data_IF_140864046034
#
_entry.id   IF_140864046034
#
_cell.length_a   1.000
_cell.length_b   1.000
_cell.length_c   1.000
_cell.angle_alpha   90.00
_cell.angle_beta   90.00
_cell.angle_gamma   90.00
#
_symmetry.space_group_name_H-M   'P 1'
#
loop_
_entity.id
_entity.type
_entity.pdbx_description
1 polymer ?
#
# COMPACT_ATOMS: atom_id res chain seq x y z
N UNK A 1 4.15 0.45 18.65
CA UNK A 1 5.75 1.12 18.44
C UNK A 1 6.06 1.95 17.43
N UNK A 2 6.78 2.79 18.54
CA UNK A 2 7.53 4.07 17.72
C UNK A 2 8.43 3.82 16.76
N UNK A 3 8.47 4.15 15.57
CA UNK A 3 9.56 4.12 14.63
C UNK A 3 10.08 5.96 15.21
N UNK A 4 11.50 5.60 14.64
CA UNK A 4 11.98 6.84 14.50
C UNK A 4 12.10 7.38 12.94
N UNK A 5 12.22 8.49 12.94
CA UNK A 5 12.13 9.65 11.98
C UNK A 5 12.74 9.27 10.83
N UNK A 6 13.85 8.94 10.90
CA UNK A 6 14.81 8.52 10.12
C UNK A 6 14.40 7.12 9.47
N UNK A 7 14.08 6.45 10.17
CA UNK A 7 13.90 5.26 9.76
C UNK A 7 12.48 4.85 8.76
N UNK A 8 11.52 6.14 9.12
CA UNK A 8 10.20 6.00 8.56
C UNK A 8 10.27 6.54 6.63
N UNK A 9 11.60 7.55 7.00
CA UNK A 9 12.18 8.50 5.68
C UNK A 9 13.01 7.50 5.39
N UNK A 10 14.27 6.41 5.49
CA UNK A 10 14.18 4.99 4.87
C UNK A 10 13.67 4.58 4.09
N UNK A 11 12.60 4.25 5.06
CA UNK A 11 11.43 3.50 4.03
C UNK A 11 10.33 4.08 2.84
N UNK A 12 10.03 5.11 3.33
CA UNK A 12 9.41 6.17 2.04
C UNK A 12 10.51 6.47 1.23
N UNK A 13 11.71 6.74 0.93
CA UNK A 13 12.77 7.01 0.21
C UNK A 13 12.95 5.40 -0.64
N UNK A 14 12.95 3.85 -0.07
CA UNK A 14 12.93 2.41 -1.16
C UNK A 14 11.79 2.94 -1.49
N UNK A 15 10.69 3.05 -0.90
CA UNK A 15 9.88 2.84 -1.85
C UNK A 15 9.52 3.37 -3.18
N UNK A 16 10.21 4.75 -3.05
CA UNK A 16 10.32 5.82 -3.89
C UNK A 16 10.91 5.59 -5.24
N UNK A 17 12.32 4.92 -4.33
CA UNK A 17 13.32 4.07 -5.61
C UNK A 17 12.51 3.11 -6.28
N UNK A 18 12.20 2.18 -5.62
CA UNK A 18 11.48 1.13 -6.57
C UNK A 18 10.64 1.82 -7.46
N UNK A 19 9.33 2.48 -7.49
CA UNK A 19 8.99 3.39 -8.37
C UNK A 19 9.63 4.17 -9.30
N UNK A 20 10.86 4.67 -8.74
CA UNK A 20 11.27 5.68 -9.50
C UNK A 20 11.57 5.98 -11.19
N UNK A 21 11.88 4.43 -11.59
CA UNK A 21 12.32 4.01 -13.54
C UNK A 21 11.31 4.55 -14.11
N UNK A 22 9.76 4.24 -13.39
CA UNK A 22 8.56 4.65 -14.49
C UNK A 22 7.45 5.42 -14.16
N UNK A 23 8.09 6.13 -13.23
CA UNK A 23 6.75 7.58 -12.89
C UNK A 23 7.89 8.84 -11.94
N UNK A 24 6.95 9.75 -12.48
CA UNK A 24 7.14 10.81 -12.13
C UNK A 24 7.00 11.17 -10.46
N UNK A 25 7.72 12.02 -9.93
CA UNK A 25 7.42 11.87 -8.42
C UNK A 25 6.65 12.15 -7.79
N UNK A 26 5.57 12.89 -8.56
CA UNK A 26 4.27 13.07 -8.18
C UNK A 26 3.72 12.09 -8.34
N UNK A 27 3.28 10.86 -9.04
CA UNK A 27 2.78 10.00 -9.17
C UNK A 27 3.50 8.53 -8.36
N UNK A 28 4.54 8.73 -8.07
CA UNK A 28 4.93 7.16 -7.20
C UNK A 28 4.81 8.14 -5.76
N UNK A 29 4.89 9.40 -5.51
CA UNK A 29 4.38 9.72 -4.06
C UNK A 29 3.26 9.17 -3.49
N UNK A 30 2.46 9.11 -4.24
CA UNK A 30 0.76 8.30 -3.71
C UNK A 30 0.77 6.54 -3.90
N UNK A 31 1.69 6.26 -4.56
CA UNK A 31 1.50 4.53 -4.22
C UNK A 31 1.78 4.60 -2.87
N UNK A 32 3.55 5.15 -2.59
CA UNK A 32 4.28 4.96 -1.35
C UNK A 32 3.23 5.54 0.04
N UNK A 33 2.86 6.56 -0.33
CA UNK A 33 1.70 7.06 0.79
C UNK A 33 0.67 6.44 1.18
N UNK A 34 0.05 5.53 0.11
CA UNK A 34 -1.23 4.98 0.09
C UNK A 34 -0.87 3.99 1.48
N UNK A 35 0.13 2.57 0.42
CA UNK A 35 0.81 1.73 1.54
C UNK A 35 1.06 1.90 2.56
N UNK A 36 1.29 3.54 2.69
CA UNK A 36 2.14 3.89 4.45
C UNK A 36 0.86 3.65 5.14
N UNK A 37 0.10 4.39 4.74
CA UNK A 37 -1.02 4.48 5.51
C UNK A 37 -1.78 3.45 5.78
N UNK A 38 -2.05 2.46 4.46
CA UNK A 38 -2.57 1.13 5.01
C UNK A 38 -1.72 0.07 6.12
N UNK A 39 -0.63 0.09 6.06
CA UNK A 39 0.15 -0.59 7.15
C UNK A 39 -0.31 0.68 8.28
N UNK A 40 0.06 2.05 8.46
CA UNK A 40 -0.31 2.42 9.65
C UNK A 40 -1.90 1.87 10.30
N UNK A 41 -2.53 1.97 9.34
CA UNK A 41 -4.07 1.87 9.80
C UNK A 41 -4.48 0.45 10.41
N UNK A 42 -3.54 -0.77 9.38
CA UNK A 42 -3.76 -2.14 9.81
C UNK A 42 -3.11 -2.66 11.24
N UNK A 43 -1.85 -1.52 11.33
CA UNK A 43 -1.00 -2.32 12.54
C UNK A 43 -1.69 -1.28 14.13
N UNK A 44 -2.23 -0.30 13.47
CA UNK A 44 -3.20 0.51 14.68
C UNK A 44 -4.34 0.20 15.02
N UNK A 45 -5.60 -0.57 14.36
CA UNK A 45 -6.67 -0.34 14.28
C UNK A 45 -7.10 -1.55 13.76
N UNK A 46 -6.43 -2.41 13.28
CA UNK A 46 -7.06 -3.90 13.26
C UNK A 46 -6.99 -4.98 14.45
N UNK A 47 -8.53 -5.41 13.92
CA UNK A 47 -9.30 -6.35 15.22
C UNK A 47 -9.76 -5.59 16.39
N UNK A 48 -9.46 -4.30 16.33
CA UNK A 48 -9.90 -3.26 17.50
C UNK A 48 -11.34 -3.44 17.47
N UNK A 49 -11.98 -2.87 18.53
CA UNK A 49 -13.22 -2.59 18.35
C UNK A 49 -13.26 -0.47 18.67
N UNK A 50 -14.35 -0.32 18.31
CA UNK A 50 -14.04 1.13 18.57
C UNK A 50 -13.18 2.28 18.07
N UNK A 51 -12.43 1.54 16.86
CA UNK A 51 -11.44 2.23 16.04
C UNK A 51 -11.61 3.67 15.72
N UNK A 52 -10.99 4.69 15.68
CA UNK A 52 -11.10 5.45 14.23
C UNK A 52 -11.30 5.02 12.97
N UNK A 53 -10.65 4.08 13.05
CA UNK A 53 -11.06 3.51 11.07
C UNK A 53 -11.13 2.13 11.56
N UNK A 54 -12.16 1.60 10.65
CA UNK A 54 -12.60 0.32 10.44
C UNK A 54 -11.28 -0.19 9.70
N UNK A 55 -10.84 -1.67 9.90
CA UNK A 55 -10.65 -2.18 9.09
C UNK A 55 -11.42 -3.77 8.69
N UNK A 56 -11.74 -3.66 7.44
CA UNK A 56 -13.04 -4.69 7.25
C UNK A 56 -12.09 -6.38 6.97
N UNK A 57 -13.14 -6.95 6.82
CA UNK A 57 -12.32 -8.38 6.50
C UNK A 57 -12.16 -8.21 4.86
N UNK A 58 -10.79 -8.55 4.71
CA UNK A 58 -10.53 -8.01 3.30
C UNK A 58 -9.67 -6.74 3.28
N UNK A 59 -10.15 -5.91 3.60
CA UNK A 59 -9.43 -4.44 3.53
C UNK A 59 -8.28 -4.15 4.54
N UNK A 60 -7.00 -4.87 4.52
CA UNK A 60 -5.85 -5.07 5.67
C UNK A 60 -4.65 -4.74 4.33
N UNK A 61 -3.55 -4.78 5.62
CA UNK A 61 -2.71 -4.51 4.93
C UNK A 61 -2.05 -6.02 4.93
N UNK A 62 -2.55 -6.82 5.47
CA UNK A 62 -1.94 -8.42 6.21
C UNK A 62 -3.05 -8.94 4.47
N UNK A 63 -3.85 -8.62 3.69
CA UNK A 63 -4.28 -8.78 2.72
C UNK A 63 -3.37 -9.02 1.55
N UNK A 64 -2.48 -7.58 1.61
CA UNK A 64 -2.00 -7.11 0.86
C UNK A 64 -0.99 -8.20 0.68
N UNK A 65 -0.03 -8.51 1.36
CA UNK A 65 0.86 -9.38 1.96
C UNK A 65 0.77 -10.36 1.42
N UNK A 66 -0.43 -11.05 1.48
CA UNK A 66 -0.89 -12.77 1.09
C UNK A 66 -0.99 -12.45 -0.69
N UNK A 67 -0.95 -11.53 -1.00
CA UNK A 67 -0.96 -11.20 -2.95
C UNK A 67 0.54 -11.34 -3.10
N UNK A 68 1.52 -10.88 -2.47
CA UNK A 68 2.76 -11.06 -3.01
C UNK A 68 3.10 -12.06 -3.88
N UNK A 69 3.39 -12.13 -4.95
CA UNK A 69 4.38 -13.37 -6.04
C UNK A 69 2.93 -13.72 -6.47
N UNK A 70 1.90 -12.97 -6.60
CA UNK A 70 0.39 -13.32 -7.58
C UNK A 70 0.18 -12.12 -8.98
N UNK A 71 -0.63 -12.94 -9.79
CA UNK A 71 -0.61 -12.49 -11.20
C UNK A 71 -1.26 -11.38 -10.79
N UNK A 72 -2.24 -11.30 -10.24
CA UNK A 72 -3.62 -10.24 -9.64
C UNK A 72 -3.10 -9.20 -8.73
N UNK A 73 -2.20 -9.05 -8.24
CA UNK A 73 -1.61 -8.30 -6.46
C UNK A 73 -1.87 -6.82 -7.07
N UNK A 74 -1.74 -6.58 -8.34
CA UNK A 74 -2.25 -4.72 -8.64
C UNK A 74 -4.10 -4.44 -8.68
N UNK A 75 -4.37 -5.49 -9.19
CA UNK A 75 -6.18 -5.23 -9.12
C UNK A 75 -6.86 -5.99 -7.44
N UNK A 76 -5.79 -6.55 -6.71
CA UNK A 76 -6.33 -7.34 -5.63
C UNK A 76 -5.78 -5.89 -4.44
N UNK A 77 -4.75 -4.87 -4.87
CA UNK A 77 -4.37 -3.91 -3.54
C UNK A 77 -5.77 -3.27 -4.09
N UNK A 78 -5.94 -3.04 -5.42
CA UNK A 78 -6.94 -1.78 -5.27
C UNK A 78 -7.97 -1.95 -4.89
N UNK A 79 -8.36 -3.90 -4.70
CA UNK A 79 -9.60 -4.24 -3.95
C UNK A 79 -9.79 -3.41 -2.94
N UNK A 80 -8.59 -3.84 -1.90
CA UNK A 80 -8.33 -4.06 -0.57
C UNK A 80 -8.27 -2.76 0.01
N UNK A 81 -7.71 -1.95 -0.89
CA UNK A 81 -8.44 -0.54 -0.61
C UNK A 81 -9.48 0.21 -0.59
N UNK A 82 -10.28 -0.23 -1.63
CA UNK A 82 -11.63 0.41 -1.87
C UNK A 82 -12.51 -0.18 -0.90
N UNK A 83 -12.04 -1.68 -0.38
CA UNK A 83 -13.12 -2.17 0.68
C UNK A 83 -12.75 -1.16 2.14
N UNK A 84 -11.37 -0.83 2.30
CA UNK A 84 -10.67 0.05 3.74
C UNK A 84 -11.87 1.16 3.57
N UNK A 85 -11.97 2.13 2.24
CA UNK A 85 -12.29 3.43 1.70
C UNK A 85 -14.03 3.34 2.32
N UNK A 86 -14.30 2.54 1.82
CA UNK A 86 -15.81 2.25 1.58
C UNK A 86 -16.56 2.09 3.09
N UNK A 87 -15.82 1.28 3.80
CA UNK A 87 -16.01 0.78 5.13
C UNK A 87 -15.88 2.41 6.01
N UNK A 88 -14.73 3.25 5.59
CA UNK A 88 -14.37 4.45 6.67
C UNK A 88 -14.73 5.61 5.62
N UNK A 89 -15.68 5.68 4.52
CA UNK A 89 -16.23 7.09 3.54
C UNK A 89 -14.95 7.67 3.36
N UNK A 90 -14.36 7.18 2.70
CA UNK A 90 -13.06 8.28 1.82
C UNK A 90 -12.70 7.34 0.99
N UNK A 91 -13.51 7.07 0.06
CA UNK A 91 -13.35 7.21 -1.16
C UNK A 91 -13.02 8.53 -1.86
N UNK A 92 -12.30 8.37 -3.07
CA UNK A 92 -11.34 9.42 -3.36
C UNK A 92 -10.27 10.15 -2.36
N UNK A 93 -10.00 9.83 -1.11
CA UNK A 93 -9.28 10.43 -0.38
C UNK A 93 -7.87 9.00 -0.76
N UNK A 94 -8.14 7.97 -0.37
CA UNK A 94 -6.84 6.89 -0.12
C UNK A 94 -7.07 5.92 -1.36
N UNK A 95 -8.03 5.92 -2.37
CA UNK A 95 -8.13 5.18 -3.45
C UNK A 95 -7.67 5.85 -5.34
N UNK A 96 -6.62 7.18 -5.10
CA UNK A 96 -6.05 7.62 -5.78
C UNK A 96 -5.23 7.09 -6.61
N UNK A 97 -5.02 6.02 -6.01
CA UNK A 97 -3.45 5.60 -7.25
C UNK A 97 -4.07 3.89 -7.53
N UNK A 98 -3.84 4.17 -8.86
CA UNK A 98 -4.46 2.73 -9.12
C UNK A 98 -3.11 2.21 -9.31
N UNK A 99 -2.97 0.77 -8.31
CA UNK A 99 -2.00 -0.16 -8.30
C UNK A 99 -2.27 -1.41 -9.93
N UNK A 100 -3.11 -1.13 -10.44
CA UNK A 100 -3.04 -1.79 -11.38
C UNK A 100 -2.82 -1.22 -13.07
N UNK A 101 -2.04 -0.29 -13.09
CA UNK A 101 -1.92 0.34 -14.28
C UNK A 101 -0.78 0.13 -14.70
N UNK A 102 -0.69 -0.21 -16.24
CA UNK A 102 0.13 -1.05 -17.22
C UNK A 102 0.98 0.28 -17.09
N UNK A 103 0.74 1.05 -17.27
CA UNK A 103 1.35 2.10 -18.08
C UNK A 103 2.57 3.24 -16.85
N UNK A 104 2.40 3.20 -15.71
CA UNK A 104 2.95 3.20 -14.86
C UNK A 104 4.10 2.32 -14.08
N UNK A 105 3.24 1.13 -13.98
CA UNK A 105 3.58 -0.06 -13.22
C UNK A 105 4.05 -0.75 -14.00
N UNK A 106 4.27 -1.19 -15.11
CA UNK A 106 4.83 -2.23 -16.03
C UNK A 106 3.44 -3.10 -16.35
N UNK A 107 3.58 -4.25 -17.30
CA UNK A 107 2.94 -5.22 -17.44
C UNK A 107 3.22 -6.55 -17.21
N UNK A 108 2.21 -7.00 -16.56
CA UNK A 108 2.41 -9.10 -16.44
C UNK A 108 3.45 -8.65 -15.17
N UNK A 109 4.96 -9.54 -15.14
CA UNK A 109 5.86 -10.16 -14.21
C UNK A 109 6.25 -8.47 -13.52
N UNK A 110 6.80 -7.63 -14.66
CA UNK A 110 7.12 -6.04 -14.17
C UNK A 110 5.96 -5.86 -13.36
N UNK A 111 5.29 -5.43 -13.52
CA UNK A 111 4.38 -4.92 -12.65
C UNK A 111 4.44 -5.79 -10.96
N UNK A 112 3.97 -7.20 -11.45
CA UNK A 112 3.84 -8.01 -10.22
C UNK A 112 4.82 -8.12 -9.35
N UNK A 113 6.48 -8.02 -9.62
CA UNK A 113 7.44 -7.71 -8.97
C UNK A 113 7.79 -6.85 -8.20
N UNK A 114 7.45 -5.38 -9.32
CA UNK A 114 6.99 -3.82 -8.38
C UNK A 114 6.36 -3.70 -7.75
N UNK A 115 5.14 -4.81 -7.63
CA UNK A 115 4.41 -4.47 -6.34
C UNK A 115 4.64 -5.45 -5.52
N UNK A 116 5.20 -6.63 -5.66
CA UNK A 116 5.59 -7.66 -4.88
C UNK A 116 6.88 -6.75 -4.00
N UNK A 117 8.04 -6.31 -4.73
CA UNK A 117 8.94 -5.49 -3.70
C UNK A 117 8.38 -4.58 -2.99
N UNK A 118 7.71 -3.38 -3.44
CA UNK A 118 6.99 -2.29 -2.47
C UNK A 118 5.96 -2.87 -1.28
N UNK A 119 5.25 -3.82 -1.05
CA UNK A 119 4.67 -4.65 -0.52
C UNK A 119 5.58 -4.87 1.25
N UNK A 120 6.69 -5.61 0.56
CA UNK A 120 7.65 -5.97 0.91
C UNK A 120 8.32 -5.32 1.86
N UNK A 121 8.64 -3.76 1.53
CA UNK A 121 9.53 -2.62 2.09
C UNK A 121 8.46 -2.52 3.35
N UNK A 122 7.25 -1.94 2.82
CA UNK A 122 6.30 -1.94 4.15
C UNK A 122 5.83 -3.34 4.77
N UNK A 123 6.24 -4.24 4.97
CA UNK A 123 6.03 -5.21 5.44
C UNK A 123 6.55 -5.29 7.29
N UNK A 124 7.57 -4.66 6.92
CA UNK A 124 8.82 -4.21 8.15
C UNK A 124 8.59 -3.68 9.80
N UNK A 125 8.75 -4.80 10.73
CA UNK A 125 7.94 -4.71 11.88
C UNK A 125 8.06 -3.09 12.16
N UNK A 126 8.99 -2.83 12.05
CA UNK A 126 9.80 -1.81 12.73
C UNK A 126 8.54 -0.37 12.10
N UNK A 127 7.91 -0.80 11.36
CA UNK A 127 6.58 0.38 10.77
C UNK A 127 5.58 0.60 11.43
#
# INVERSE_FOLDING_TARGET
MAIKKSELYSFIWKGCDELRGGMDASQYKDYVLVLLFMKYVTDKYYGKENALIEVPDGGSFHDMVALVGTKDIGEGINTIIQKLAEANDLKGVIDVADFDADEKLGKGKDKQDRLSKLVNIFEHPSL
#
